data_IF_715989844052
#
_entry.id   IF_715989844052
#
_cell.length_a   1.000
_cell.length_b   1.000
_cell.length_c   1.000
_cell.angle_alpha   90.00
_cell.angle_beta   90.00
_cell.angle_gamma   90.00
#
_symmetry.space_group_name_H-M   'P 1'
#
loop_
_entity.id
_entity.type
_entity.pdbx_description
1 polymer ?
#
# COMPACT_ATOMS: atom_id res chain seq x y z
N UNK A 1 17.44 -23.21 11.80
CA UNK A 1 18.13 -23.93 13.02
C UNK A 1 17.00 -25.10 13.04
N UNK A 2 16.15 -24.41 13.77
CA UNK A 2 15.14 -24.87 14.23
C UNK A 2 14.34 -26.52 13.38
N UNK A 3 14.03 -26.12 12.26
CA UNK A 3 14.25 -27.07 11.47
C UNK A 3 14.87 -27.89 10.96
N UNK A 4 16.20 -28.50 11.75
CA UNK A 4 16.78 -29.50 11.77
C UNK A 4 16.92 -30.46 12.81
N UNK A 5 15.63 -29.92 14.10
CA UNK A 5 15.99 -30.84 15.17
C UNK A 5 14.85 -31.54 15.04
N UNK A 6 15.37 -32.65 15.01
CA UNK A 6 14.70 -33.88 15.20
C UNK A 6 14.07 -34.51 16.66
N UNK A 7 12.25 -34.53 17.16
CA UNK A 7 12.05 -34.95 17.69
C UNK A 7 10.57 -35.98 17.86
N UNK A 8 10.68 -36.74 18.57
CA UNK A 8 9.47 -37.99 18.97
C UNK A 8 8.92 -37.11 20.44
N UNK A 9 7.44 -37.52 20.24
CA UNK A 9 6.79 -36.72 21.84
C UNK A 9 7.49 -38.03 22.91
N UNK A 10 7.82 -37.41 23.88
CA UNK A 10 8.59 -37.92 25.28
C UNK A 10 9.94 -38.97 24.97
N UNK A 11 10.72 -38.03 23.99
CA UNK A 11 12.25 -38.57 24.01
C UNK A 11 12.77 -37.17 23.67
N UNK A 12 14.00 -37.03 24.55
CA UNK A 12 15.12 -35.94 23.78
C UNK A 12 15.05 -35.09 22.08
N UNK A 13 14.69 -33.90 22.60
CA UNK A 13 15.42 -33.50 20.96
C UNK A 13 16.88 -33.45 20.33
N UNK A 14 17.04 -34.17 19.82
CA UNK A 14 18.35 -34.36 19.27
C UNK A 14 18.62 -33.45 17.55
N UNK A 15 19.89 -33.49 17.38
CA UNK A 15 20.33 -32.32 16.47
C UNK A 15 21.74 -32.99 15.73
N UNK A 16 21.44 -33.22 14.22
CA UNK A 16 22.35 -33.60 13.39
C UNK A 16 24.21 -33.49 14.57
N UNK A 17 25.03 -34.38 14.43
CA UNK A 17 26.27 -34.48 15.30
C UNK A 17 26.96 -33.85 14.62
N UNK A 18 26.77 -33.63 13.32
CA UNK A 18 27.73 -32.72 11.69
C UNK A 18 27.08 -31.99 10.69
N UNK A 19 26.56 -31.45 11.04
CA UNK A 19 26.24 -31.23 9.30
C UNK A 19 26.50 -29.50 8.83
N UNK A 20 26.99 -29.35 7.56
CA UNK A 20 27.29 -28.06 7.06
C UNK A 20 26.30 -27.34 6.35
N UNK A 21 25.67 -26.33 6.12
CA UNK A 21 24.49 -25.33 6.09
C UNK A 21 25.07 -24.00 4.72
N UNK A 22 24.60 -24.20 3.64
CA UNK A 22 25.78 -23.02 2.78
C UNK A 22 24.05 -22.60 2.20
N UNK A 23 23.67 -21.47 2.66
CA UNK A 23 22.37 -21.13 2.60
C UNK A 23 22.53 -19.42 1.90
N UNK A 24 21.40 -19.10 0.87
CA UNK A 24 21.14 -17.60 0.52
C UNK A 24 20.19 -17.50 -0.70
N UNK A 25 19.01 -16.86 -0.32
CA UNK A 25 18.20 -16.63 -1.04
C UNK A 25 18.22 -16.05 -2.53
N UNK A 26 17.77 -17.09 -3.58
CA UNK A 26 17.80 -16.49 -5.21
C UNK A 26 17.15 -15.17 -5.66
N UNK A 27 16.31 -14.53 -4.47
CA UNK A 27 15.35 -13.80 -5.06
C UNK A 27 15.39 -12.64 -3.28
N UNK A 28 15.87 -11.23 -3.69
CA UNK A 28 15.90 -10.46 -2.38
C UNK A 28 14.37 -10.28 -1.94
N UNK A 29 13.65 -9.84 -2.56
CA UNK A 29 12.08 -9.91 -2.02
C UNK A 29 11.60 -11.00 -2.27
N UNK A 30 10.66 -11.71 -1.04
CA UNK A 30 10.02 -12.61 -0.66
C UNK A 30 8.99 -12.07 -0.10
N UNK A 31 7.79 -11.81 -0.67
CA UNK A 31 6.90 -11.27 -0.22
C UNK A 31 5.25 -12.12 -0.08
N UNK A 32 4.79 -11.36 0.62
CA UNK A 32 3.72 -11.68 1.44
C UNK A 32 2.21 -10.60 1.53
N UNK A 33 1.14 -10.70 0.56
CA UNK A 33 0.22 -10.04 0.66
C UNK A 33 -0.92 -10.03 1.55
N UNK A 34 -1.30 -9.31 2.63
CA UNK A 34 -2.14 -9.11 3.65
C UNK A 34 -3.26 -8.12 3.24
N UNK A 35 -4.48 -8.65 2.95
CA UNK A 35 -5.57 -7.78 2.52
C UNK A 35 -6.28 -7.43 4.07
N UNK A 36 -6.50 -6.24 4.37
CA UNK A 36 -7.46 -5.87 5.65
C UNK A 36 -7.86 -4.72 5.11
N UNK A 37 -8.06 -4.17 3.78
CA UNK A 37 -9.42 -3.33 3.08
C UNK A 37 -10.66 -4.58 3.13
N UNK A 38 -10.59 -5.65 2.57
CA UNK A 38 -11.89 -6.07 2.52
C UNK A 38 -12.63 -6.67 4.09
N UNK A 39 -11.78 -6.81 5.16
CA UNK A 39 -12.38 -7.49 6.52
C UNK A 39 -10.83 -7.11 7.49
N UNK A 40 -11.21 -6.45 8.65
CA UNK A 40 -10.27 -6.71 9.44
C UNK A 40 -9.55 -7.81 10.01
N UNK A 41 -8.77 -8.12 10.52
CA UNK A 41 -7.75 -9.50 11.17
C UNK A 41 -7.23 -8.11 12.37
N UNK A 42 -7.84 -9.31 13.55
CA UNK A 42 -7.23 -8.72 14.79
C UNK A 42 -5.39 -8.76 14.83
N UNK A 43 -4.77 -7.57 15.41
CA UNK A 43 -3.40 -7.59 15.46
C UNK A 43 -2.82 -9.17 15.81
N UNK A 44 -3.16 -9.84 17.03
CA UNK A 44 -2.46 -10.93 17.04
C UNK A 44 -2.37 -12.08 16.01
N UNK A 45 -3.51 -11.74 15.27
CA UNK A 45 -3.87 -12.53 13.67
C UNK A 45 -2.29 -11.98 13.22
N UNK A 46 -2.23 -10.85 12.46
CA UNK A 46 -0.96 -10.04 11.93
C UNK A 46 0.26 -10.45 12.69
N UNK A 47 0.20 -10.44 14.16
CA UNK A 47 1.75 -10.76 14.72
C UNK A 47 2.19 -12.48 14.62
N UNK A 48 0.91 -12.90 14.44
CA UNK A 48 1.19 -14.43 13.99
C UNK A 48 1.62 -14.92 12.69
N UNK A 49 1.23 -14.03 11.72
CA UNK A 49 1.68 -14.17 10.51
C UNK A 49 3.30 -13.90 10.03
N UNK A 50 3.88 -12.31 10.96
CA UNK A 50 4.91 -12.54 10.80
C UNK A 50 5.53 -12.91 11.30
N UNK A 51 5.66 -14.48 12.50
CA UNK A 51 6.24 -14.75 13.06
C UNK A 51 6.49 -16.43 11.63
N UNK A 52 5.21 -16.92 11.45
CA UNK A 52 5.20 -17.60 10.34
C UNK A 52 5.88 -17.71 9.19
N UNK A 53 5.78 -16.22 8.36
CA UNK A 53 6.57 -15.60 7.58
C UNK A 53 7.97 -15.42 8.08
N UNK A 54 8.85 -15.41 9.05
CA UNK A 54 10.03 -15.38 9.59
C UNK A 54 10.52 -17.01 9.69
N UNK A 55 9.43 -17.98 9.88
CA UNK A 55 10.00 -19.68 9.79
C UNK A 55 10.04 -19.88 8.15
N UNK A 56 9.23 -18.88 7.43
CA UNK A 56 9.37 -19.45 6.07
C UNK A 56 10.60 -18.24 4.88
N UNK A 57 11.35 -17.42 5.99
CA UNK A 57 12.32 -17.00 5.21
C UNK A 57 11.94 -15.91 4.13
N UNK A 58 10.61 -15.26 4.67
CA UNK A 58 10.14 -14.44 3.85
C UNK A 58 10.31 -13.22 4.68
N UNK A 59 10.69 -11.81 3.87
CA UNK A 59 11.18 -10.50 4.24
C UNK A 59 10.25 -9.52 4.03
N UNK A 60 9.28 -9.61 3.16
CA UNK A 60 8.29 -8.48 2.74
C UNK A 60 6.58 -8.68 3.02
N UNK A 61 6.10 -7.65 4.35
CA UNK A 61 4.73 -7.80 3.80
C UNK A 61 4.09 -7.12 3.38
N UNK A 62 3.50 -6.81 2.13
CA UNK A 62 2.75 -6.06 1.57
C UNK A 62 1.52 -5.86 2.22
N UNK A 63 0.59 -4.79 2.91
CA UNK A 63 0.08 -4.94 3.63
C UNK A 63 -0.95 -4.15 3.04
N UNK A 64 -2.40 -4.56 2.16
CA UNK A 64 -3.06 -4.15 1.50
C UNK A 64 -4.42 -3.43 2.75
N UNK A 65 -4.25 -2.18 2.95
CA UNK A 65 -4.63 -1.41 4.18
C UNK A 65 -6.30 -1.13 3.92
N UNK A 66 -6.32 -0.52 2.52
CA UNK A 66 -7.49 0.44 1.82
C UNK A 66 -8.28 0.07 0.69
N UNK A 67 -9.44 -0.26 0.79
CA UNK A 67 -10.17 -0.38 -0.27
C UNK A 67 -11.46 -0.09 -0.41
N UNK A 68 -12.64 -0.54 -1.25
CA UNK A 68 -13.88 0.19 -1.51
C UNK A 68 -14.71 -0.35 -0.12
N UNK A 69 -14.36 -1.43 0.66
CA UNK A 69 -14.97 -1.66 1.62
C UNK A 69 -14.82 -1.05 2.68
N UNK A 70 -13.67 -0.67 2.97
CA UNK A 70 -13.00 0.03 4.50
C UNK A 70 -11.61 0.51 4.30
N UNK A 71 -11.79 1.56 5.20
CA UNK A 71 -10.39 2.10 5.44
C UNK A 71 -9.56 1.88 6.76
N UNK A 72 -8.76 0.95 6.74
CA UNK A 72 -8.75 0.02 7.75
C UNK A 72 -7.91 1.28 8.99
N UNK A 73 -6.91 2.17 8.72
CA UNK A 73 -5.87 2.43 9.34
C UNK A 73 -6.58 3.96 10.27
N UNK A 74 -6.65 3.96 11.57
CA UNK A 74 -7.13 5.79 12.06
C UNK A 74 -5.99 6.35 12.01
N UNK A 75 -6.81 7.63 10.63
CA UNK A 75 -6.66 8.90 11.33
C UNK A 75 -6.84 9.82 11.45
N UNK A 76 -8.43 9.44 12.30
CA UNK A 76 -9.21 10.42 12.45
C UNK A 76 -8.93 12.08 13.52
N UNK A 77 -7.26 11.54 14.22
CA UNK A 77 -7.07 12.08 15.11
C UNK A 77 -7.05 13.67 14.74
N UNK A 78 -6.51 13.62 12.95
CA UNK A 78 -6.29 14.67 12.05
C UNK A 78 -7.92 14.90 11.39
N UNK A 79 -8.29 15.88 11.81
CA UNK A 79 -9.57 16.52 11.21
C UNK A 79 -9.91 16.99 10.41
N UNK A 80 -8.71 16.63 9.30
CA UNK A 80 -8.71 16.38 7.78
C UNK A 80 -9.33 15.41 7.12
N UNK A 81 -8.96 14.24 8.43
CA UNK A 81 -9.37 13.04 7.93
C UNK A 81 -10.49 12.20 8.88
N UNK A 82 -11.17 12.99 9.52
CA UNK A 82 -11.77 12.56 10.50
C UNK A 82 -13.21 11.45 9.89
N UNK A 83 -13.44 11.28 8.65
CA UNK A 83 -14.33 10.88 8.15
C UNK A 83 -13.99 9.59 7.33
N UNK A 84 -12.62 9.34 7.34
CA UNK A 84 -12.03 8.35 6.48
C UNK A 84 -12.88 7.16 6.52
N UNK A 85 -13.62 6.65 8.08
CA UNK A 85 -13.70 5.41 8.58
C UNK A 85 -15.29 5.59 8.54
N UNK A 86 -15.84 6.59 7.54
CA UNK A 86 -17.66 6.62 7.52
C UNK A 86 -17.86 5.63 6.78
N UNK A 87 -18.86 5.17 7.31
CA UNK A 87 -19.63 3.96 6.48
C UNK A 87 -19.17 2.86 6.61
N UNK A 88 -17.90 2.34 6.94
CA UNK A 88 -16.77 1.20 7.31
C UNK A 88 -18.37 0.07 7.90
N UNK A 89 -18.43 -0.97 7.90
CA UNK A 89 -19.16 -2.06 7.85
C UNK A 89 -18.54 -2.07 9.40
N UNK A 90 -17.39 -2.50 9.89
CA UNK A 90 -17.08 -2.87 11.04
C UNK A 90 -16.39 -1.68 11.78
N UNK A 91 -17.01 -1.24 13.45
CA UNK A 91 -16.02 0.03 14.25
C UNK A 91 -14.49 -0.37 14.13
N UNK A 92 -13.49 -1.62 13.80
CA UNK A 92 -12.53 -1.77 13.91
C UNK A 92 -11.35 -1.20 12.86
N UNK A 93 -10.60 -0.73 13.64
CA UNK A 93 -9.11 -0.09 13.12
C UNK A 93 -8.10 -0.20 13.65
N UNK A 94 -6.63 -0.29 12.85
CA UNK A 94 -5.51 -0.03 13.63
C UNK A 94 -4.92 1.35 13.89
N UNK A 95 -5.36 1.32 15.24
CA UNK A 95 -4.53 2.81 15.98
C UNK A 95 -2.96 2.74 15.21
N UNK A 96 -2.38 4.43 14.90
CA UNK A 96 -0.90 4.06 14.58
C UNK A 96 -0.04 4.04 15.38
N UNK A 97 -0.49 3.53 17.05
CA UNK A 97 0.27 3.39 17.97
C UNK A 97 0.41 1.50 17.72
N UNK A 98 -0.36 0.70 17.45
CA UNK A 98 -0.31 -0.29 16.67
C UNK A 98 0.22 -0.69 16.01
N UNK A 99 -0.07 -0.02 14.79
CA UNK A 99 0.77 -0.17 13.44
C UNK A 99 2.47 0.56 13.57
N UNK A 100 2.64 1.40 14.48
CA UNK A 100 4.15 1.40 14.84
C UNK A 100 5.03 0.32 15.72
N UNK A 101 4.14 -0.07 16.57
CA UNK A 101 4.38 -1.25 17.11
C UNK A 101 5.09 -2.65 16.32
N UNK A 102 3.79 -3.06 15.41
CA UNK A 102 3.94 -3.92 14.22
C UNK A 102 4.80 -3.78 13.53
N UNK A 103 5.08 -2.78 12.99
CA UNK A 103 6.57 -3.18 12.14
C UNK A 103 7.52 -2.78 12.83
N UNK A 104 7.88 -1.97 14.05
CA UNK A 104 9.08 -2.24 14.76
C UNK A 104 9.08 -3.96 15.01
N UNK A 105 8.42 -4.88 15.40
CA UNK A 105 8.45 -6.40 15.81
C UNK A 105 8.48 -6.47 14.23
N UNK A 106 7.72 -6.35 12.85
CA UNK A 106 8.05 -7.04 11.50
C UNK A 106 9.75 -6.55 11.78
N UNK A 107 10.58 -5.44 11.76
CA UNK A 107 11.83 -5.20 11.67
C UNK A 107 12.66 -6.33 12.07
N UNK A 108 12.36 -6.41 14.06
CA UNK A 108 12.99 -7.43 14.63
C UNK A 108 13.47 -9.10 13.98
N UNK A 109 12.13 -9.54 13.41
CA UNK A 109 12.06 -10.44 12.64
C UNK A 109 12.67 -10.29 10.90
N UNK A 110 13.33 -9.50 10.47
CA UNK A 110 13.75 -8.84 9.28
C UNK A 110 12.86 -8.63 8.26
N UNK A 111 11.59 -8.79 8.70
CA UNK A 111 10.26 -8.39 7.25
C UNK A 111 10.34 -6.56 7.28
N UNK A 112 10.18 -6.16 6.25
CA UNK A 112 9.84 -4.85 5.79
C UNK A 112 8.46 -5.16 5.58
N UNK A 113 7.77 -4.02 6.04
CA UNK A 113 6.28 -3.37 5.73
C UNK A 113 6.63 -3.24 5.05
N UNK A 114 5.12 -3.24 3.86
CA UNK A 114 4.52 -2.12 2.56
C UNK A 114 3.74 -1.58 2.98
N UNK A 115 2.90 -0.78 3.44
CA UNK A 115 1.85 -0.04 3.15
C UNK A 115 1.18 -0.21 1.78
N UNK A 116 0.36 -0.58 1.30
CA UNK A 116 -0.46 0.31 0.21
C UNK A 116 -1.47 0.57 0.50
N UNK A 117 -1.90 1.64 0.22
CA UNK A 117 -2.72 2.45 0.04
C UNK A 117 -3.67 2.80 -1.65
N UNK A 118 -4.40 2.35 -1.97
CA UNK A 118 -5.01 1.94 -3.42
C UNK A 118 -5.31 2.98 -3.59
N UNK A 119 -5.15 3.98 -4.77
CA UNK A 119 -5.63 5.08 -5.61
C UNK A 119 -5.20 4.99 -6.92
N UNK A 120 -5.84 5.49 -8.07
CA UNK A 120 -7.49 6.26 -7.47
C UNK A 120 -8.52 5.10 -7.85
N UNK A 121 -8.61 4.34 -7.93
CA UNK A 121 -9.74 2.92 -7.88
C UNK A 121 -9.58 2.00 -6.33
N UNK A 122 -10.62 1.43 -6.14
CA UNK A 122 -10.90 0.95 -4.61
C UNK A 122 -10.86 1.85 -3.65
N UNK A 123 -11.62 3.04 -4.10
CA UNK A 123 -11.83 3.79 -3.18
C UNK A 123 -13.08 4.84 -2.09
N UNK A 124 -13.98 3.55 -3.04
CA UNK A 124 -15.19 3.74 -2.12
C UNK A 124 -15.70 4.49 -0.75
N UNK A 125 -14.30 3.58 0.07
CA UNK A 125 -14.22 3.82 1.51
C UNK A 125 -14.36 5.42 1.87
N UNK A 126 -13.67 5.80 0.82
CA UNK A 126 -13.05 7.13 1.35
C UNK A 126 -13.80 7.97 0.54
N UNK A 127 -14.96 8.05 -0.82
CA UNK A 127 -15.60 8.69 -0.95
C UNK A 127 -16.76 8.79 -0.29
N UNK A 128 -17.44 7.84 0.86
CA UNK A 128 -18.54 7.57 1.18
C UNK A 128 -18.47 9.00 2.45
N UNK A 129 -16.72 9.07 3.12
CA UNK A 129 -16.75 10.38 4.02
C UNK A 129 -16.21 11.65 3.13
N UNK A 130 -15.83 11.65 2.10
CA UNK A 130 -15.43 12.39 1.23
C UNK A 130 -15.96 12.63 -0.50
N UNK A 131 -16.91 12.51 -0.64
CA UNK A 131 -17.72 13.04 -1.54
C UNK A 131 -16.92 13.29 -2.89
N UNK A 132 -16.42 14.55 -2.65
CA UNK A 132 -15.52 15.41 -3.11
C UNK A 132 -14.63 15.15 -4.07
N UNK A 133 -14.12 13.86 -3.64
CA UNK A 133 -13.03 12.83 -3.89
C UNK A 133 -13.25 12.32 -5.66
N UNK A 134 -14.99 12.13 -5.26
CA UNK A 134 -14.82 11.35 -7.02
C UNK A 134 -15.12 12.67 -7.79
N UNK A 135 -15.83 14.07 -7.67
CA UNK A 135 -15.77 14.80 -8.50
C UNK A 135 -16.45 14.27 -9.86
N UNK A 136 -15.69 14.40 -11.15
CA UNK A 136 -16.53 14.08 -12.19
C UNK A 136 -16.39 12.43 -12.87
N UNK A 137 -15.81 11.54 -11.98
CA UNK A 137 -15.59 10.56 -12.32
C UNK A 137 -16.79 9.57 -11.66
N UNK A 138 -16.61 8.28 -12.34
CA UNK A 138 -17.53 7.36 -11.85
C UNK A 138 -16.62 6.57 -10.62
N UNK A 139 -17.42 6.04 -9.30
CA UNK A 139 -16.78 5.17 -8.31
C UNK A 139 -15.75 5.46 -8.24
N UNK A 140 -14.45 5.98 -8.97
CA UNK A 140 -13.14 6.23 -8.27
C UNK A 140 -12.75 7.55 -8.14
N UNK A 141 -11.46 8.49 -7.72
CA UNK A 141 -11.20 9.69 -7.46
C UNK A 141 -10.83 10.45 -9.22
N UNK A 142 -11.36 11.61 -8.91
CA UNK A 142 -11.27 12.35 -10.24
C UNK A 142 -9.61 12.79 -10.01
N UNK A 143 -9.00 12.59 -10.64
CA UNK A 143 -7.39 13.34 -10.46
C UNK A 143 -7.48 14.65 -10.79
N UNK A 144 -8.35 15.42 -11.85
CA UNK A 144 -8.17 16.99 -12.20
C UNK A 144 -8.71 17.66 -11.04
N UNK A 145 -9.36 17.50 -10.35
CA UNK A 145 -9.63 18.26 -8.76
C UNK A 145 -8.13 18.71 -8.03
N UNK A 146 -7.95 19.90 -7.50
CA UNK A 146 -6.91 20.03 -6.84
C UNK A 146 -7.04 19.51 -5.34
N UNK A 147 -8.28 19.26 -5.11
CA UNK A 147 -8.73 18.66 -3.72
C UNK A 147 -8.14 17.32 -3.73
N UNK A 148 -8.27 16.15 -4.83
CA UNK A 148 -8.37 15.00 -4.40
C UNK A 148 -6.88 15.13 -4.64
N UNK A 149 -6.15 16.12 -5.07
CA UNK A 149 -4.44 15.33 -5.23
C UNK A 149 -3.94 15.85 -3.60
N UNK A 150 -4.40 17.25 -3.44
CA UNK A 150 -3.83 17.35 -2.01
C UNK A 150 -4.12 16.42 -0.62
N UNK A 151 -5.61 16.11 -1.01
CA UNK A 151 -6.15 14.81 0.29
C UNK A 151 -5.01 13.64 -0.17
N UNK A 152 -5.23 13.22 -1.21
CA UNK A 152 -4.34 11.93 -1.66
C UNK A 152 -2.80 11.90 -0.96
N UNK A 153 -2.15 13.39 -1.61
CA UNK A 153 -0.84 13.29 -0.34
C UNK A 153 -1.12 13.46 0.51
N UNK A 154 -2.03 13.96 1.41
CA UNK A 154 -1.82 14.53 2.47
C UNK A 154 -2.05 13.00 3.31
N UNK A 155 -2.72 12.07 3.02
CA UNK A 155 -3.26 10.58 3.67
C UNK A 155 -2.04 9.95 3.38
N UNK A 156 -1.00 9.77 2.10
CA UNK A 156 -0.65 8.63 2.12
C UNK A 156 1.23 9.51 2.90
N UNK A 157 1.15 10.72 2.82
CA UNK A 157 2.04 11.10 4.16
C UNK A 157 2.22 10.82 5.09
N UNK A 158 0.85 10.86 5.99
CA UNK A 158 0.77 10.53 7.23
C UNK A 158 0.84 8.99 7.36
N UNK A 159 0.66 8.18 6.63
CA UNK A 159 0.92 6.86 6.41
C UNK A 159 2.24 6.40 6.06
N UNK A 160 3.18 7.25 5.87
CA UNK A 160 4.40 7.09 5.34
C UNK A 160 5.06 7.28 6.45
N UNK A 161 4.88 8.53 7.56
CA UNK A 161 5.44 8.64 8.69
C UNK A 161 4.81 7.54 10.06
N UNK A 162 3.83 7.23 9.48
CA UNK A 162 3.44 5.80 10.36
C UNK A 162 4.29 4.90 10.73
N UNK A 163 4.37 4.29 9.13
CA UNK A 163 5.28 3.64 8.97
C UNK A 163 6.98 3.12 8.53
N UNK A 164 7.62 4.36 8.86
CA UNK A 164 8.59 4.64 9.11
C UNK A 164 9.25 5.49 9.74
N UNK A 165 8.58 6.51 10.28
CA UNK A 165 8.99 7.36 11.47
C UNK A 165 8.95 9.19 10.40
N UNK A 166 8.90 9.83 11.38
CA UNK A 166 8.58 11.33 10.74
C UNK A 166 10.07 11.70 10.41
N UNK A 167 9.87 12.20 8.95
CA UNK A 167 10.90 12.75 8.40
C UNK A 167 11.74 14.10 8.96
N UNK A 168 10.58 15.01 9.18
CA UNK A 168 10.82 16.08 9.72
C UNK A 168 11.46 16.06 10.96
N UNK A 169 11.44 15.15 11.76
CA UNK A 169 11.99 15.08 12.85
C UNK A 169 13.31 14.34 13.13
N UNK A 170 13.81 13.56 12.09
CA UNK A 170 14.67 12.37 11.27
C UNK A 170 14.60 11.37 12.33
N UNK A 171 13.69 11.06 12.50
CA UNK A 171 13.13 9.58 12.94
C UNK A 171 12.55 8.54 12.22
N UNK A 172 13.72 7.68 12.16
CA UNK A 172 13.49 6.65 11.02
C UNK A 172 13.49 5.10 11.57
N UNK A 173 12.62 4.36 11.70
CA UNK A 173 13.00 3.04 12.40
C UNK A 173 12.72 1.94 10.89
N UNK A 174 12.30 1.81 9.95
CA UNK A 174 12.32 0.90 9.08
C UNK A 174 12.94 1.06 7.61
N UNK A 175 14.28 1.69 8.09
CA UNK A 175 14.84 1.79 6.56
C UNK A 175 13.94 2.73 5.68
N UNK A 176 14.56 2.05 4.24
CA UNK A 176 14.16 2.98 2.96
C UNK A 176 12.61 2.69 3.33
N UNK A 177 11.95 4.01 2.86
CA UNK A 177 10.47 4.09 2.67
C UNK A 177 9.87 3.53 1.62
N UNK A 178 8.92 2.66 1.63
CA UNK A 178 8.22 2.38 0.53
C UNK A 178 6.69 2.15 0.37
N UNK A 179 6.47 2.77 -0.75
CA UNK A 179 4.78 2.83 -0.22
C UNK A 179 4.02 1.64 -1.92
N UNK A 180 3.15 0.91 -1.69
CA UNK A 180 1.94 0.81 -2.70
C UNK A 180 1.28 1.06 -2.73
N UNK A 181 0.91 1.86 -4.11
CA UNK A 181 -0.01 3.11 -4.61
C UNK A 181 -1.31 2.05 -5.37
N UNK A 182 -1.26 1.16 -4.96
CA UNK A 182 -2.63 0.18 -5.74
C UNK A 182 -2.10 0.53 -7.64
N UNK A 183 -3.69 0.93 -7.84
CA UNK A 183 -3.90 1.45 -9.53
C UNK A 183 -4.16 0.49 -10.08
N UNK A 184 -4.75 -0.84 -9.61
CA UNK A 184 -5.40 -2.07 -10.23
C UNK A 184 -6.47 -1.66 -11.22
N UNK A 185 -6.97 -2.69 -11.67
CA UNK A 185 -8.51 -3.01 -12.23
C UNK A 185 -9.13 -1.28 -13.32
N UNK A 186 -8.02 -0.97 -14.20
CA UNK A 186 -8.46 -0.11 -14.93
C UNK A 186 -9.41 0.04 -15.88
N UNK A 187 -10.61 0.32 -15.23
CA UNK A 187 -11.75 0.21 -15.55
C UNK A 187 -11.81 1.94 -16.32
N UNK A 188 -13.39 2.09 -17.16
CA UNK A 188 -14.00 3.27 -17.74
C UNK A 188 -14.25 4.52 -16.45
N UNK A 189 -13.81 4.27 -15.71
CA UNK A 189 -14.29 5.13 -14.07
C UNK A 189 -14.04 6.59 -14.96
N UNK A 190 -13.32 6.93 -15.43
CA UNK A 190 -12.71 8.38 -16.06
C UNK A 190 -13.65 8.41 -17.55
N UNK A 191 -14.53 7.87 -18.19
CA UNK A 191 -15.11 7.82 -19.28
C UNK A 191 -16.33 8.65 -19.43
N UNK A 192 -16.31 10.22 -18.41
CA UNK A 192 -17.93 11.03 -18.62
C UNK A 192 -17.74 11.92 -19.20
N UNK A 193 -18.60 12.17 -19.43
CA UNK A 193 -18.33 13.67 -20.27
C UNK A 193 -17.86 14.54 -20.38
N UNK A 194 -17.05 15.21 -19.04
CA UNK A 194 -16.32 16.07 -18.32
C UNK A 194 -14.78 15.80 -18.61
N UNK A 195 -14.76 14.24 -18.35
CA UNK A 195 -13.07 14.33 -18.29
C UNK A 195 -12.78 13.85 -19.92
N UNK A 196 -13.77 13.45 -21.02
CA UNK A 196 -13.23 13.78 -22.33
C UNK A 196 -13.36 15.05 -22.35
N UNK A 197 -14.08 15.74 -22.19
CA UNK A 197 -13.26 16.94 -22.45
C UNK A 197 -12.49 17.73 -22.47
N UNK A 198 -12.18 17.30 -20.58
CA UNK A 198 -11.10 17.90 -19.98
C UNK A 198 -9.71 16.80 -20.82
N UNK A 199 -9.59 15.76 -21.35
CA UNK A 199 -8.39 15.36 -22.27
C UNK A 199 -8.33 16.55 -23.48
N UNK A 200 -9.39 16.22 -24.03
CA UNK A 200 -9.36 17.23 -25.49
C UNK A 200 -9.03 18.40 -25.21
N UNK A 201 -9.66 19.12 -23.70
CA UNK A 201 -8.61 19.91 -23.85
C UNK A 201 -7.07 20.29 -23.34
N UNK A 202 -6.66 19.28 -22.65
CA UNK A 202 -5.64 19.05 -22.06
C UNK A 202 -4.54 18.57 -21.92
N UNK A 203 -5.12 17.18 -22.96
CA UNK A 203 -4.22 15.98 -22.96
C UNK A 203 -3.27 16.16 -24.25
N UNK A 204 -2.86 15.20 -24.38
CA UNK A 204 -1.71 15.13 -25.46
C UNK A 204 -2.07 13.86 -26.61
N UNK A 205 -3.32 13.04 -25.86
CA UNK A 205 -3.59 12.07 -26.84
C UNK A 205 -4.83 11.93 -27.60
N UNK A 206 -5.69 12.85 -26.41
CA UNK A 206 -7.09 12.90 -26.32
C UNK A 206 -7.94 12.20 -26.28
N UNK A 207 -7.37 11.15 -25.56
CA UNK A 207 -8.17 9.90 -25.25
C UNK A 207 -7.58 9.63 -23.40
N UNK A 208 -8.27 8.24 -23.07
CA UNK A 208 -8.20 7.89 -21.83
C UNK A 208 -6.63 8.08 -21.48
N UNK A 209 -5.68 7.33 -21.87
CA UNK A 209 -4.54 7.73 -21.71
C UNK A 209 -3.73 8.81 -21.12
N UNK A 210 -4.25 10.11 -21.18
CA UNK A 210 -4.01 11.12 -20.84
C UNK A 210 -4.26 11.07 -19.24
N UNK A 211 -5.66 10.96 -18.84
CA UNK A 211 -5.38 10.73 -17.72
C UNK A 211 -5.04 9.87 -16.47
N UNK A 212 -4.34 8.75 -17.37
CA UNK A 212 -3.62 7.86 -16.26
C UNK A 212 -2.01 8.69 -16.61
N UNK A 213 -1.55 8.81 -17.42
CA UNK A 213 -0.33 10.01 -17.95
C UNK A 213 -0.35 11.24 -16.65
N UNK A 214 -1.52 11.93 -16.72
CA UNK A 214 -1.67 13.23 -15.72
C UNK A 214 -1.79 12.25 -14.11
N UNK A 215 -2.15 11.59 -13.58
CA UNK A 215 -2.23 10.79 -12.27
C UNK A 215 -0.56 10.29 -12.38
N UNK A 216 -0.52 9.18 -12.97
CA UNK A 216 1.32 9.47 -12.69
C UNK A 216 2.14 10.87 -12.78
N UNK A 217 1.80 11.66 -13.59
CA UNK A 217 2.97 12.23 -13.79
C UNK A 217 2.56 13.62 -12.31
N UNK A 218 1.72 13.87 -11.88
CA UNK A 218 1.43 14.89 -11.10
C UNK A 218 1.10 14.43 -9.88
N UNK A 219 0.28 13.67 -9.68
CA UNK A 219 -0.24 13.09 -8.36
C UNK A 219 0.72 12.17 -7.52
N UNK A 220 0.94 11.17 -8.32
CA UNK A 220 1.83 10.03 -8.06
C UNK A 220 3.34 10.84 -7.53
N UNK A 221 3.78 11.66 -8.67
CA UNK A 221 5.19 12.07 -8.71
C UNK A 221 5.26 13.00 -7.56
N UNK A 222 4.12 14.07 -7.08
CA UNK A 222 3.86 14.83 -5.58
C UNK A 222 4.01 13.85 -4.71
N UNK A 223 3.06 12.80 -4.74
CA UNK A 223 3.34 12.05 -3.55
C UNK A 223 4.96 11.36 -3.54
N UNK A 224 5.51 10.66 -4.36
CA UNK A 224 6.90 10.71 -3.98
C UNK A 224 7.94 11.40 -3.41
N UNK A 225 7.86 12.63 -4.38
CA UNK A 225 8.07 13.65 -3.46
C UNK A 225 8.07 14.13 -1.84
N UNK A 226 6.82 14.31 -1.99
CA UNK A 226 6.80 14.23 -0.27
C UNK A 226 6.64 13.35 0.33
N UNK A 227 6.38 12.38 0.22
CA UNK A 227 7.01 11.30 1.40
C UNK A 227 8.35 10.50 1.47
N UNK A 228 9.12 10.82 0.18
CA UNK A 228 10.26 10.38 -0.37
C UNK A 228 10.27 8.70 -0.08
N UNK A 229 9.35 8.03 -0.31
CA UNK A 229 9.23 6.72 -0.90
C UNK A 229 9.59 6.18 -1.89
N UNK A 230 10.12 4.95 -2.03
CA UNK A 230 9.89 4.53 -2.96
C UNK A 230 8.69 3.92 -3.89
N UNK A 231 8.20 4.12 -4.43
CA UNK A 231 7.09 3.90 -5.21
C UNK A 231 6.77 2.79 -6.25
N UNK A 232 5.47 2.03 -5.18
CA UNK A 232 5.18 0.49 -5.91
C UNK A 232 3.94 1.06 -7.02
N UNK A 233 3.59 0.19 -7.81
CA UNK A 233 2.20 0.20 -8.63
C UNK A 233 1.99 -1.35 -8.93
N UNK A 234 0.80 -1.61 -9.30
CA UNK A 234 -0.20 -2.49 -9.91
C UNK A 234 0.70 -2.33 -11.43
N UNK A 235 0.48 -3.34 -12.29
CA UNK A 235 1.12 -3.29 -13.95
C UNK A 235 -0.02 -2.86 -14.40
N UNK A 236 -1.60 -2.49 -14.19
CA UNK A 236 -2.45 -1.95 -14.99
C UNK A 236 -2.05 -1.08 -15.37
N UNK A 237 -1.85 0.30 -15.18
CA UNK A 237 -1.31 1.33 -15.54
C UNK A 237 -0.01 1.43 -16.83
N UNK A 238 0.88 0.38 -17.15
CA UNK A 238 1.59 -0.12 -17.73
C UNK A 238 1.23 -0.49 -19.01
N UNK A 239 -0.21 -0.69 -18.82
CA UNK A 239 -0.97 -1.13 -20.28
C UNK A 239 -1.34 0.04 -21.00
N UNK A 240 -1.71 0.72 -20.13
CA UNK A 240 -2.59 2.36 -20.69
C UNK A 240 -1.93 3.60 -20.50
N UNK A 241 -0.63 3.71 -19.81
CA UNK A 241 0.39 4.43 -19.91
C UNK A 241 1.22 4.27 -21.85
N UNK A 242 1.08 5.75 -22.10
CA UNK A 242 2.16 5.62 -23.62
C UNK A 242 4.00 6.18 -23.01
N UNK A 243 4.29 6.72 -21.89
CA UNK A 243 5.45 7.83 -21.78
C UNK A 243 5.88 7.53 -20.23
N UNK A 244 4.95 7.09 -19.51
CA UNK A 244 5.34 6.82 -17.98
C UNK A 244 6.03 6.19 -16.98
N UNK A 245 7.13 5.69 -16.62
CA UNK A 245 8.49 4.95 -16.16
C UNK A 245 8.58 5.36 -14.60
N UNK A 246 8.91 7.47 -15.03
CA UNK A 246 8.86 7.96 -13.65
C UNK A 246 7.59 8.62 -13.19
N UNK A 247 6.79 8.22 -11.92
CA UNK A 247 7.21 8.39 -10.60
C UNK A 247 7.51 6.76 -10.45
N UNK A 248 7.67 5.87 -10.91
CA UNK A 248 7.25 4.17 -10.34
C UNK A 248 8.54 3.73 -10.22
N UNK A 249 8.84 3.36 -9.16
CA UNK A 249 10.12 2.82 -8.94
C UNK A 249 10.07 0.94 -9.28
N UNK A 250 8.82 0.29 -8.99
CA UNK A 250 8.34 -0.92 -9.03
C UNK A 250 7.10 -1.11 -9.89
N UNK A 251 7.23 -1.77 -10.74
CA UNK A 251 6.02 -2.33 -10.98
C UNK A 251 5.45 -3.86 -10.46
N UNK A 252 4.33 -4.14 -9.76
CA UNK A 252 4.00 -5.29 -9.04
C UNK A 252 3.10 -5.67 -10.09
N UNK A 253 3.66 -7.00 -11.23
CA UNK A 253 2.98 -7.62 -11.93
C UNK A 253 2.31 -8.79 -11.68
N UNK A 254 0.89 -8.78 -11.85
CA UNK A 254 -0.59 -9.57 -11.26
C UNK A 254 -1.42 -9.68 -12.61
N UNK A 255 -1.42 -9.09 -13.42
CA UNK A 255 -2.03 -9.60 -15.23
C UNK A 255 -0.91 -9.87 -15.83
N UNK A 256 -1.22 -11.29 -16.67
CA UNK A 256 -0.35 -11.83 -17.95
C UNK A 256 -1.29 -11.60 -18.96
#
# INVERSE_FOLDING_TARGET
MIQIIEGYPYVNNTVPQKFVIDDYPSFPHRGMLIDTGRHYLPMEILYKNLQLMSFNKMNVLHWHLTDDIAFSLDLTRDRRYSRLQEGNPYPYTYSKREVIKFVKFANLLGIKVIPEIDVPAHTQSWIRGYPELQGHALYWMDPTLSYTKEFVKGVVSEVADIFYGDRRRRETYNGERAIHLGGDETWDAWNTPYLRNWTRDHGCYHNKTDLVDYWLTEVVADIAESTGSKITLWNDFLNDSAKALWPVDTWQVWLY
#
